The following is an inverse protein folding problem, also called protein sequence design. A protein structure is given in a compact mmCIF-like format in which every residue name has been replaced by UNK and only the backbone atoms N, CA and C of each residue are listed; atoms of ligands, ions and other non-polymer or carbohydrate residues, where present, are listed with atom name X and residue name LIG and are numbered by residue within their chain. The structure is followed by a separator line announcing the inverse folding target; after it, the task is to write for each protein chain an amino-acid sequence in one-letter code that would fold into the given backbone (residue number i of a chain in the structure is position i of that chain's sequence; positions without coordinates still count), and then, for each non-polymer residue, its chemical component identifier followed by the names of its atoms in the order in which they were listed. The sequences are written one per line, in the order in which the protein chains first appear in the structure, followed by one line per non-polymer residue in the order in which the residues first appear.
data_IF_952832286485
#
_entry.id   IF_952832286485
#
_cell.length_a   1.000
_cell.length_b   1.000
_cell.length_c   1.000
_cell.angle_alpha   90.00
_cell.angle_beta   90.00
_cell.angle_gamma   90.00
#
_symmetry.space_group_name_H-M   'P 1'
#
loop_
_entity.id
_entity.type
_entity.pdbx_description
1 polymer ?
#
# COMPACT_ATOMS: atom_id res chain seq x y z
N UNK A 1 26.00 15.04 -19.84
CA UNK A 1 25.45 14.04 -19.09
C UNK A 1 23.91 13.91 -19.74
N UNK A 2 23.68 12.81 -19.87
CA UNK A 2 21.87 13.08 -20.88
C UNK A 2 21.45 12.26 -19.22
N UNK A 3 20.32 13.00 -18.73
CA UNK A 3 19.72 12.59 -17.74
C UNK A 3 18.57 11.53 -17.86
N UNK A 4 18.66 9.97 -17.23
CA UNK A 4 18.05 9.50 -17.07
C UNK A 4 16.56 9.72 -16.66
N UNK A 5 15.65 9.17 -18.20
CA UNK A 5 14.11 9.56 -17.74
C UNK A 5 13.71 9.21 -16.51
N UNK A 6 12.64 9.53 -16.06
CA UNK A 6 12.51 8.75 -14.48
C UNK A 6 11.74 7.62 -14.40
N UNK A 7 10.96 7.73 -15.97
CA UNK A 7 10.33 6.30 -15.98
C UNK A 7 11.23 5.34 -16.24
N UNK A 8 12.30 5.67 -16.99
CA UNK A 8 13.51 4.42 -17.25
C UNK A 8 13.99 3.80 -16.26
N UNK A 9 14.24 5.35 -15.11
CA UNK A 9 14.52 4.53 -13.73
C UNK A 9 14.26 3.75 -12.97
N UNK A 10 12.63 3.79 -13.07
CA UNK A 10 11.49 3.16 -12.32
C UNK A 10 11.73 1.70 -12.83
N UNK A 11 11.64 1.67 -14.23
CA UNK A 11 11.57 -0.01 -15.01
C UNK A 11 12.93 -0.58 -14.28
N UNK A 12 14.15 0.04 -14.33
CA UNK A 12 15.31 -0.52 -14.31
C UNK A 12 15.11 -0.62 -12.54
N UNK A 13 14.58 -0.28 -11.55
CA UNK A 13 14.66 -0.33 -10.28
C UNK A 13 13.38 -1.79 -10.43
N UNK A 14 12.49 -1.63 -11.18
CA UNK A 14 11.31 -2.80 -11.24
C UNK A 14 12.12 -4.02 -11.86
N UNK A 15 12.93 -4.02 -12.43
CA UNK A 15 13.62 -4.97 -13.65
C UNK A 15 14.55 -6.11 -12.46
N UNK A 16 14.86 -4.85 -11.59
CA UNK A 16 16.54 -5.59 -11.20
C UNK A 16 16.48 -5.44 -9.52
N UNK A 17 15.88 -5.07 -8.44
CA UNK A 17 15.62 -4.33 -7.46
C UNK A 17 14.89 -5.74 -6.44
N UNK A 18 14.71 -5.39 -5.54
CA UNK A 18 13.46 -6.45 -4.92
C UNK A 18 12.41 -5.85 -5.04
N UNK A 19 11.14 -7.30 -5.32
CA UNK A 19 10.09 -6.87 -5.58
C UNK A 19 9.25 -5.61 -4.35
N UNK A 20 9.49 -5.99 -3.42
CA UNK A 20 9.03 -4.52 -2.08
C UNK A 20 9.21 -3.28 -2.55
N UNK A 21 10.75 -3.06 -2.30
CA UNK A 21 11.20 -2.07 -3.00
C UNK A 21 10.54 -1.07 -4.31
N UNK A 22 10.33 -2.09 -5.10
CA UNK A 22 10.57 -1.58 -6.23
C UNK A 22 8.80 -1.22 -6.47
N UNK A 23 8.05 -1.84 -5.48
CA UNK A 23 6.51 -1.32 -5.42
C UNK A 23 6.35 -0.91 -4.73
N UNK A 24 6.82 -0.30 -3.53
CA UNK A 24 6.79 0.95 -3.03
C UNK A 24 7.40 2.11 -3.88
N UNK A 25 8.32 2.19 -3.98
CA UNK A 25 8.94 3.15 -5.38
C UNK A 25 7.98 3.56 -6.35
N UNK A 26 7.36 2.16 -7.08
CA UNK A 26 6.57 3.01 -8.20
C UNK A 26 5.56 3.08 -7.73
N UNK A 27 4.47 3.07 -6.37
CA UNK A 27 3.46 3.09 -5.96
C UNK A 27 4.12 4.78 -5.78
N UNK A 28 4.78 5.32 -4.45
CA UNK A 28 4.87 6.74 -4.36
C UNK A 28 5.21 7.55 -5.67
N UNK A 29 6.00 7.07 -6.60
CA UNK A 29 6.04 7.73 -7.82
C UNK A 29 4.75 7.89 -8.75
N UNK A 30 4.31 6.88 -8.81
CA UNK A 30 2.81 7.11 -9.43
C UNK A 30 2.17 8.29 -8.83
N UNK A 31 1.84 8.19 -7.22
CA UNK A 31 1.28 8.75 -6.51
C UNK A 31 1.24 10.58 -7.06
N UNK A 32 2.87 10.83 -6.65
CA UNK A 32 3.59 11.96 -7.57
C UNK A 32 3.33 12.35 -8.69
N UNK A 33 3.60 12.06 -9.87
CA UNK A 33 3.59 12.07 -11.02
C UNK A 33 2.18 12.53 -11.47
N UNK A 34 0.91 11.75 -11.06
CA UNK A 34 -0.38 11.65 -11.14
C UNK A 34 -1.07 12.47 -10.28
N UNK A 35 -0.57 13.55 -9.19
CA UNK A 35 -1.25 14.03 -8.29
C UNK A 35 -1.67 13.69 -7.55
N UNK A 36 -1.71 12.27 -7.29
CA UNK A 36 -3.40 12.16 -6.72
C UNK A 36 -3.77 13.02 -5.70
N UNK A 37 -4.95 12.73 -5.23
CA UNK A 37 -5.67 13.48 -3.70
C UNK A 37 -6.96 12.59 -4.06
N UNK A 38 -7.03 12.47 -2.63
CA UNK A 38 -8.54 11.27 -1.94
C UNK A 38 -9.41 12.14 -2.47
N UNK A 39 -9.71 13.76 -2.48
CA UNK A 39 -10.76 14.36 -2.86
C UNK A 39 -10.84 14.44 -4.55
N UNK A 40 -10.27 14.52 -5.12
CA UNK A 40 -10.22 14.45 -6.57
C UNK A 40 -9.25 13.11 -7.45
N UNK A 41 -10.43 11.86 -7.37
CA UNK A 41 -9.65 10.83 -7.51
C UNK A 41 -9.59 10.30 -9.18
N UNK A 42 -11.22 10.52 -9.89
CA UNK A 42 -11.22 10.12 -11.31
C UNK A 42 -9.92 10.85 -12.07
N UNK A 43 -10.05 12.22 -12.07
CA UNK A 43 -9.00 12.48 -12.83
C UNK A 43 -7.18 12.36 -13.03
N UNK A 44 -7.26 11.94 -11.57
CA UNK A 44 -5.95 11.40 -10.87
C UNK A 44 -5.73 10.11 -10.70
N UNK A 45 -7.06 9.14 -11.01
CA UNK A 45 -6.64 8.06 -11.11
C UNK A 45 -6.54 7.71 -13.03
N UNK A 46 -7.18 8.12 -13.64
CA UNK A 46 -7.04 8.60 -15.37
C UNK A 46 -5.70 9.00 -15.36
N UNK A 47 -5.18 9.75 -15.09
CA UNK A 47 -3.45 10.34 -14.97
C UNK A 47 -2.66 9.45 -14.49
N UNK A 48 -2.84 8.59 -13.49
CA UNK A 48 -2.29 7.37 -13.39
C UNK A 48 -1.78 6.07 -14.19
N UNK A 49 -3.27 6.38 -14.59
CA UNK A 49 -3.32 4.67 -15.53
C UNK A 49 -3.14 5.19 -17.10
N UNK A 50 -2.43 6.61 -17.27
CA UNK A 50 -1.69 6.78 -18.99
C UNK A 50 -0.19 6.71 -18.28
N UNK A 51 -0.05 6.94 -17.17
CA UNK A 51 1.58 6.95 -16.40
C UNK A 51 1.82 5.41 -16.71
N UNK A 52 0.95 4.80 -16.39
CA UNK A 52 1.11 3.05 -15.95
C UNK A 52 1.24 2.66 -17.55
N UNK A 53 0.45 3.19 -18.58
CA UNK A 53 0.33 2.22 -20.28
C UNK A 53 1.64 2.91 -20.43
N UNK A 54 2.59 4.10 -20.88
CA UNK A 54 3.31 4.81 -20.85
C UNK A 54 4.95 3.84 -20.14
N UNK A 55 5.03 3.53 -18.75
CA UNK A 55 5.65 2.16 -18.11
C UNK A 55 5.56 1.24 -19.10
N UNK A 56 4.50 0.99 -19.05
CA UNK A 56 4.15 -0.65 -19.66
C UNK A 56 5.00 -0.90 -21.36
N UNK A 57 4.36 0.75 -22.13
CA UNK A 57 5.12 0.67 -23.59
C UNK A 57 6.77 0.40 -23.55
N UNK A 58 7.27 1.30 -22.65
CA UNK A 58 8.86 1.43 -22.68
C UNK A 58 9.31 -0.10 -21.98
N UNK A 59 8.28 -0.38 -21.21
CA UNK A 59 9.02 -2.11 -20.19
C UNK A 59 8.81 -2.80 -21.74
N UNK A 60 7.99 -2.86 -22.20
CA UNK A 60 8.20 -3.98 -23.56
C UNK A 60 8.87 -3.45 -24.92
N UNK A 61 9.25 -2.23 -25.32
CA UNK A 61 10.37 -2.08 -26.03
C UNK A 61 12.23 -2.36 -25.79
N UNK A 62 12.38 -2.57 -24.35
CA UNK A 62 13.32 -3.04 -23.60
C UNK A 62 13.54 -4.11 -23.41
N UNK A 63 12.55 -5.36 -24.29
CA UNK A 63 12.60 -6.98 -24.46
C UNK A 63 12.42 -7.68 -23.21
N UNK A 64 12.02 -8.84 -23.60
CA UNK A 64 11.71 -9.44 -22.38
C UNK A 64 13.26 -10.16 -21.97
N UNK A 65 13.68 -9.43 -21.05
CA UNK A 65 15.19 -9.25 -19.75
C UNK A 65 14.72 -10.28 -18.49
N UNK A 66 15.72 -10.25 -17.94
CA UNK A 66 15.76 -11.01 -16.95
C UNK A 66 15.13 -9.97 -15.66
N UNK A 67 13.82 -10.65 -14.94
CA UNK A 67 13.05 -10.25 -14.47
C UNK A 67 11.26 -8.95 -15.11
N UNK A 68 11.23 -9.40 -16.56
CA UNK A 68 10.40 -9.24 -17.08
C UNK A 68 9.42 -8.93 -16.47
N UNK A 69 9.09 -10.38 -16.03
CA UNK A 69 7.61 -11.11 -15.92
C UNK A 69 7.40 -10.24 -14.72
N UNK A 70 7.98 -10.36 -13.44
CA UNK A 70 8.24 -9.06 -12.39
C UNK A 70 7.82 -7.98 -11.82
N UNK A 71 8.63 -7.25 -13.50
CA UNK A 71 8.59 -5.81 -13.82
C UNK A 71 6.97 -5.46 -14.04
N UNK A 72 6.78 -6.04 -15.17
CA UNK A 72 5.27 -6.40 -15.33
C UNK A 72 4.33 -6.69 -14.34
N UNK A 73 4.58 -7.44 -13.54
CA UNK A 73 3.24 -7.70 -12.45
C UNK A 73 3.48 -5.97 -11.95
N UNK A 74 4.81 -5.81 -11.15
CA UNK A 74 4.84 -4.56 -10.46
C UNK A 74 4.21 -3.58 -11.01
N UNK A 75 4.54 -3.09 -12.46
CA UNK A 75 3.85 -2.40 -12.89
C UNK A 75 2.30 -2.46 -12.86
N UNK A 76 1.79 -3.12 -12.94
CA UNK A 76 0.23 -3.25 -13.02
C UNK A 76 -0.26 -3.40 -11.43
N UNK A 77 0.50 -3.50 -11.31
CA UNK A 77 0.20 -3.32 -9.30
C UNK A 77 0.31 -2.22 -8.48
N UNK A 78 1.20 -1.47 -8.86
CA UNK A 78 1.49 -0.07 -8.58
C UNK A 78 0.39 0.66 -8.16
N UNK A 79 0.26 1.72 -7.17
CA UNK A 79 -1.54 2.25 -7.08
C UNK A 79 -1.02 3.74 -6.90
N UNK A 80 -1.73 4.76 -7.27
CA UNK A 80 -1.33 6.06 -6.63
C UNK A 80 -2.18 6.52 -5.08
N UNK A 81 -3.50 5.79 -4.96
CA UNK A 81 -3.67 5.42 -3.72
C UNK A 81 -3.13 5.06 -2.38
N UNK A 82 -1.87 4.91 -2.07
CA UNK A 82 -1.30 4.85 -1.26
C UNK A 82 -0.29 5.99 -1.13
N UNK A 83 -1.10 6.67 0.15
CA UNK A 83 -0.32 7.85 0.89
C UNK A 83 0.57 7.53 1.52
N UNK A 84 1.50 6.57 1.82
CA UNK A 84 3.02 6.19 1.96
C UNK A 84 3.60 5.34 2.05
N UNK A 85 4.59 5.21 2.20
CA UNK A 85 5.57 3.44 1.59
C UNK A 85 5.14 2.46 2.35
N UNK A 86 4.37 3.03 3.91
CA UNK A 86 3.82 1.47 4.50
C UNK A 86 2.56 1.18 3.84
N UNK A 87 1.42 2.21 3.78
CA UNK A 87 0.18 1.91 2.82
C UNK A 87 0.98 0.71 1.60
N UNK A 88 1.75 1.20 0.60
CA UNK A 88 2.16 0.51 -0.47
C UNK A 88 2.52 -0.91 -0.19
N UNK A 89 3.35 -0.80 0.77
CA UNK A 89 4.24 -2.56 0.91
C UNK A 89 2.84 -3.30 1.42
N UNK A 90 1.73 -2.63 2.57
CA UNK A 90 0.54 -3.35 2.65
C UNK A 90 -0.30 -3.41 1.43
N UNK A 91 -0.38 -2.55 0.59
CA UNK A 91 -1.13 -3.04 -1.08
C UNK A 91 -0.40 -4.17 -1.49
N UNK A 92 1.14 -4.17 -1.49
CA UNK A 92 2.21 -5.14 -2.26
C UNK A 92 1.44 -6.76 -2.11
N UNK A 93 1.24 -6.59 -0.18
CA UNK A 93 1.03 -7.89 0.19
C UNK A 93 -0.35 -8.11 -0.12
N UNK A 94 -1.24 -7.48 -0.58
CA UNK A 94 -2.84 -7.79 -0.47
C UNK A 94 -2.94 -8.25 -1.95
N UNK A 95 -2.30 -7.41 -2.87
CA UNK A 95 -2.42 -8.27 -4.39
C UNK A 95 -1.47 -8.77 -4.80
N UNK A 96 -0.84 -9.57 -3.62
CA UNK A 96 -0.08 -10.81 -4.25
C UNK A 96 -0.91 -12.27 -3.47
N UNK A 97 -1.57 -11.96 -2.63
CA UNK A 97 -2.89 -13.09 -2.02
C UNK A 97 -4.14 -12.61 -2.70
N UNK A 98 -4.58 -11.79 -2.88
CA UNK A 98 -6.58 -11.62 -3.31
C UNK A 98 -6.80 -11.63 -4.81
N UNK A 99 -7.12 -12.24 -5.60
CA UNK A 99 -7.83 -12.10 -6.61
C UNK A 99 -9.24 -10.96 -7.01
N UNK A 100 -9.37 -10.04 -6.40
CA UNK A 100 -10.56 -9.39 -6.48
C UNK A 100 -10.05 -8.13 -6.44
N UNK A 101 -10.99 -7.57 -7.28
CA UNK A 101 -10.63 -5.92 -7.38
C UNK A 101 -10.17 -5.18 -6.42
N UNK A 102 -8.68 -4.46 -5.77
CA UNK A 102 -8.50 -3.93 -4.70
C UNK A 102 -8.61 -2.28 -4.71
N UNK A 103 -9.47 -1.90 -4.10
CA UNK A 103 -9.43 -0.33 -4.55
C UNK A 103 -9.01 0.53 -3.38
N UNK A 104 -7.81 1.55 -3.45
CA UNK A 104 -7.41 2.14 -2.34
C UNK A 104 -7.69 3.66 -2.12
N UNK A 105 -7.76 4.30 -0.82
CA UNK A 105 -8.23 4.98 -0.55
C UNK A 105 -9.58 5.47 -0.86
N UNK A 106 -11.04 4.30 -0.39
CA UNK A 106 -11.82 4.19 -1.05
C UNK A 106 -12.95 5.00 -0.42
N UNK A 107 -13.72 5.54 -0.90
CA UNK A 107 -14.94 6.41 -0.11
C UNK A 107 -15.78 5.41 0.29
N UNK A 108 -16.12 5.78 1.54
CA UNK A 108 -17.70 4.76 2.33
C UNK A 108 -18.46 5.81 2.75
N UNK A 109 -19.42 5.42 2.77
CA UNK A 109 -20.61 6.24 3.04
C UNK A 109 -21.36 5.85 4.07
N UNK A 110 -21.42 6.62 5.27
CA UNK A 110 -21.96 5.63 6.28
C UNK A 110 -22.88 6.68 7.09
N UNK A 111 -23.80 6.30 7.16
CA UNK A 111 -24.49 7.23 8.48
C UNK A 111 -24.27 9.27 8.38
N UNK A 112 -24.40 9.63 6.65
CA UNK A 112 -24.13 10.38 6.91
C UNK A 112 -22.96 11.19 6.83
N UNK A 113 -22.04 10.38 7.41
CA UNK A 113 -20.20 10.48 7.10
C UNK A 113 -19.33 9.59 5.67
N UNK A 114 -18.56 10.43 5.92
CA UNK A 114 -18.09 9.80 4.64
C UNK A 114 -16.25 9.54 5.23
N UNK A 115 -15.93 8.18 4.73
CA UNK A 115 -14.63 7.76 5.19
C UNK A 115 -13.60 7.31 3.62
N UNK A 116 -12.84 7.63 4.12
CA UNK A 116 -11.52 7.06 3.39
C UNK A 116 -10.79 6.11 3.52
N UNK A 117 -11.15 4.59 3.48
CA UNK A 117 -9.97 3.64 3.92
C UNK A 117 -9.21 3.35 3.13
N UNK A 118 -7.84 2.65 3.53
CA UNK A 118 -6.31 2.52 2.93
C UNK A 118 -6.65 1.77 1.66
N UNK A 119 -6.95 1.19 2.14
CA UNK A 119 -7.64 -0.37 0.98
C UNK A 119 -8.86 -1.28 1.43
N UNK A 120 -9.44 -1.41 0.09
CA UNK A 120 -10.94 -1.81 0.42
C UNK A 120 -11.02 -3.29 -0.77
N UNK A 121 -11.75 -4.10 0.02
CA UNK A 121 -11.67 -5.62 -0.79
C UNK A 121 -13.92 -5.58 -0.81
N UNK A 122 -14.20 -5.11 -1.74
CA UNK A 122 -15.69 -5.01 -1.76
C UNK A 122 -16.21 -6.54 -1.84
N UNK A 123 -15.88 -7.19 -2.52
CA UNK A 123 -16.39 -8.58 -2.85
C UNK A 123 -16.56 -9.64 -1.32
N UNK A 124 -15.34 -9.02 -0.47
CA UNK A 124 -15.19 -9.32 0.87
C UNK A 124 -15.95 -8.68 2.18
N UNK A 125 -16.68 -7.87 1.64
CA UNK A 125 -16.56 -6.58 2.76
C UNK A 125 -15.33 -6.35 3.68
N UNK A 126 -14.45 -5.95 3.05
CA UNK A 126 -13.13 -6.12 4.14
C UNK A 126 -12.66 -4.94 3.47
N UNK A 127 -12.36 -4.19 5.02
CA UNK A 127 -11.35 -2.91 4.91
C UNK A 127 -9.79 -3.11 4.91
N UNK A 128 -9.05 -3.08 5.19
CA UNK A 128 -7.37 -2.73 5.25
C UNK A 128 -6.87 -1.68 5.30
N UNK A 129 -6.38 -1.41 6.89
CA UNK A 129 -5.75 0.24 7.46
C UNK A 129 -4.86 -0.39 7.86
N UNK A 130 -3.68 0.51 7.52
CA UNK A 130 -2.44 0.55 7.59
C UNK A 130 -2.71 1.92 9.30
N UNK A 131 -2.25 1.22 10.88
CA UNK A 131 -1.85 1.97 11.79
C UNK A 131 -0.51 2.66 12.56
N UNK A 132 -0.76 3.65 11.71
CA UNK A 132 0.64 4.92 11.99
C UNK A 132 0.02 5.30 12.77
N UNK A 133 0.83 4.97 14.50
CA UNK A 133 0.81 5.32 15.80
C UNK A 133 0.58 7.02 16.16
N UNK A 134 1.06 7.54 15.12
CA UNK A 134 1.23 9.11 15.00
C UNK A 134 -0.11 9.78 14.80
N UNK A 135 -1.25 9.46 14.85
CA UNK A 135 -2.90 10.08 15.35
C UNK A 135 -3.05 11.01 16.12
N UNK A 136 -2.38 10.38 17.09
CA UNK A 136 -3.18 11.08 18.55
C UNK A 136 -2.42 12.35 18.70
N UNK A 137 -3.18 13.97 18.49
CA UNK A 137 -3.36 15.14 19.01
C UNK A 137 -2.03 15.88 20.15
N UNK A 138 -1.36 16.78 20.41
CA UNK A 138 -0.09 17.04 21.28
C UNK A 138 -0.84 17.14 22.62
N UNK A 139 -2.17 17.73 22.86
CA UNK A 139 -2.87 18.39 23.89
C UNK A 139 -3.92 16.91 24.25
N UNK A 140 -4.01 17.07 25.70
CA UNK A 140 -5.02 16.22 26.33
C UNK A 140 -6.83 16.02 25.72
N UNK A 141 -6.99 17.39 25.08
CA UNK A 141 -8.08 17.49 24.72
C UNK A 141 -8.29 17.03 22.93
N UNK A 142 -7.45 16.83 22.25
CA UNK A 142 -7.18 16.61 20.83
C UNK A 142 -7.28 15.27 20.49
N UNK A 143 -5.99 14.50 21.68
CA UNK A 143 -5.46 13.40 21.95
C UNK A 143 -7.59 12.38 22.45
N UNK A 144 -8.19 13.01 23.26
CA UNK A 144 -9.98 12.53 23.20
C UNK A 144 -10.49 12.78 22.30
N UNK A 145 -10.57 13.61 21.63
CA UNK A 145 -11.54 14.01 20.51
C UNK A 145 -10.53 12.77 19.20
N UNK A 146 -9.88 12.57 19.02
CA UNK A 146 -9.18 11.65 17.87
C UNK A 146 -9.37 10.59 18.86
N UNK A 147 -9.53 9.79 19.55
CA UNK A 147 -10.05 8.90 20.47
C UNK A 147 -11.12 8.43 20.13
N UNK A 148 -12.17 9.29 20.69
CA UNK A 148 -13.71 9.19 20.36
C UNK A 148 -14.22 9.09 18.84
N UNK A 149 -13.48 9.80 17.97
CA UNK A 149 -13.76 9.96 15.94
C UNK A 149 -13.22 8.80 16.18
N UNK A 150 -11.82 8.19 16.59
CA UNK A 150 -11.67 6.57 15.92
C UNK A 150 -13.01 5.64 16.14
N UNK A 151 -12.96 5.43 17.77
CA UNK A 151 -14.01 4.57 17.89
C UNK A 151 -15.40 5.21 17.36
N UNK A 152 -16.12 6.06 16.82
CA UNK A 152 -16.74 6.21 16.21
C UNK A 152 -16.73 5.48 14.69
N UNK A 153 -15.76 5.98 14.19
CA UNK A 153 -15.49 5.37 12.59
C UNK A 153 -15.55 3.97 13.21
N UNK A 154 -14.84 3.17 13.46
CA UNK A 154 -14.62 1.88 13.77
C UNK A 154 -16.10 1.39 14.24
N UNK A 155 -16.90 1.66 14.81
CA UNK A 155 -18.34 1.40 15.25
C UNK A 155 -18.92 1.81 14.34
N UNK A 156 -19.03 2.87 13.07
CA UNK A 156 -19.97 2.87 12.00
C UNK A 156 -19.23 1.81 11.16
N UNK A 157 -18.25 1.76 10.26
CA UNK A 157 -17.90 0.82 9.78
C UNK A 157 -18.38 -1.30 10.14
N UNK A 158 -18.10 -1.38 11.18
CA UNK A 158 -18.41 -2.90 11.80
C UNK A 158 -20.33 -2.38 11.67
N UNK A 159 -20.74 -1.31 12.04
CA UNK A 159 -22.52 -1.83 11.74
C UNK A 159 -22.59 -1.66 10.45
N UNK A 160 -21.74 -1.04 9.62
CA UNK A 160 -22.50 -1.20 8.07
C UNK A 160 -21.80 -2.61 7.67
N UNK A 161 -21.70 -3.62 8.18
CA UNK A 161 -21.39 -4.87 7.94
C UNK A 161 -19.76 -5.23 7.73
N UNK A 162 -18.75 -3.83 7.56
CA UNK A 162 -16.98 -3.83 7.22
C UNK A 162 -17.08 -4.59 8.21
N UNK A 163 -15.70 -5.64 8.04
CA UNK A 163 -14.67 -6.44 8.26
C UNK A 163 -13.40 -5.01 8.58
N UNK A 164 -12.85 -4.84 9.24
CA UNK A 164 -11.84 -3.98 9.80
C UNK A 164 -10.57 -4.45 9.92
N UNK A 165 -9.46 -4.72 9.49
CA UNK A 165 -8.39 -5.55 9.72
C UNK A 165 -7.13 -4.29 9.45
N UNK A 166 -6.77 -3.48 10.93
CA UNK A 166 -5.60 -2.63 11.29
C UNK A 166 -4.21 -3.90 11.18
N UNK A 167 -3.42 -3.09 10.80
CA UNK A 167 -1.67 -3.64 10.65
C UNK A 167 -1.01 -2.39 10.70
N UNK A 168 -0.11 -2.70 12.04
CA UNK A 168 0.71 -1.68 12.33
C UNK A 168 1.88 -1.98 12.02
N UNK A 169 2.82 -1.14 12.46
CA UNK A 169 4.51 -0.92 12.13
C UNK A 169 5.03 -2.40 12.55
N UNK A 170 4.52 -3.05 13.86
CA UNK A 170 4.69 -4.32 14.21
C UNK A 170 4.74 -5.36 13.26
N UNK A 171 3.96 -5.35 13.05
CA UNK A 171 3.37 -6.79 11.75
C UNK A 171 4.78 -6.33 11.18
N UNK A 172 5.17 -5.54 10.42
CA UNK A 172 6.82 -5.72 9.48
C UNK A 172 7.74 -6.04 10.21
N UNK A 173 7.59 -6.43 11.26
CA UNK A 173 9.25 -7.22 11.83
C UNK A 173 8.91 -8.55 10.99
N UNK A 174 7.75 -9.05 11.09
CA UNK A 174 7.39 -10.50 10.29
C UNK A 174 6.68 -10.87 9.17
N UNK A 175 7.50 -10.43 7.98
CA UNK A 175 6.56 -10.67 6.67
C UNK A 175 5.74 -11.63 6.23
N UNK A 176 5.97 -12.74 6.97
CA UNK A 176 5.63 -14.17 6.12
C UNK A 176 4.26 -14.30 7.36
N UNK A 177 4.83 -14.20 8.31
CA UNK A 177 3.44 -13.77 9.56
C UNK A 177 2.02 -12.86 9.25
N UNK A 178 2.53 -11.75 9.01
CA UNK A 178 1.82 -10.80 8.55
C UNK A 178 1.16 -11.39 7.12
N UNK A 179 1.89 -11.82 5.57
CA UNK A 179 1.47 -12.86 4.98
C UNK A 179 0.04 -13.72 5.32
N UNK A 180 0.20 -14.51 6.31
CA UNK A 180 -0.51 -15.48 6.58
C UNK A 180 -1.48 -14.90 7.04
N UNK A 181 -0.93 -13.96 8.44
CA UNK A 181 -2.36 -13.41 9.00
C UNK A 181 -3.48 -12.90 7.66
N UNK A 182 -3.16 -12.28 6.78
CA UNK A 182 -4.00 -11.49 5.55
C UNK A 182 -4.85 -12.61 4.98
N UNK A 183 -3.84 -13.68 4.78
CA UNK A 183 -4.26 -15.25 3.80
C UNK A 183 -5.61 -15.89 4.53
N UNK A 184 -5.38 -15.91 6.25
CA UNK A 184 -6.29 -16.08 7.02
C UNK A 184 -7.79 -15.50 6.72
N UNK A 185 -7.53 -13.79 6.98
CA UNK A 185 -8.61 -12.93 6.78
C UNK A 185 -9.05 -12.91 5.58
N UNK A 186 -8.65 -12.80 4.61
CA UNK A 186 -9.38 -13.19 3.12
C UNK A 186 -9.91 -14.01 2.88
N UNK A 187 -9.16 -15.76 3.23
CA UNK A 187 -9.87 -16.98 3.06
C UNK A 187 -8.64 -17.24 1.55
N UNK A 188 -8.17 -18.75 2.12
CA UNK A 188 -7.08 -19.34 1.06
C UNK A 188 -7.29 -19.07 -0.48
N UNK A 189 -7.39 -18.03 -1.03
CA UNK A 189 -7.32 -17.72 -2.88
C UNK A 189 -6.02 -17.85 -3.53
N UNK A 190 -6.04 -17.98 -4.70
CA UNK A 190 -4.78 -17.75 -5.22
C UNK A 190 -4.88 -16.01 -6.10
N UNK A 191 -3.94 -15.82 -5.88
CA UNK A 191 -3.62 -13.98 -6.42
C UNK A 191 -3.78 -14.67 -7.81
N UNK A 192 -4.73 -13.10 -8.28
CA UNK A 192 -5.08 -12.80 -10.07
C UNK A 192 -4.08 -13.34 -10.83
N UNK A 193 -3.76 -14.08 -11.99
CA UNK A 193 -2.63 -14.07 -12.73
C UNK A 193 -1.56 -13.61 -12.97
N UNK A 194 -1.71 -12.44 -13.04
CA UNK A 194 -0.89 -11.37 -13.45
C UNK A 194 0.07 -10.76 -12.01
N UNK A 195 -0.38 -10.95 -11.04
CA UNK A 195 0.17 -10.52 -9.69
C UNK A 195 0.53 -11.90 -9.15
N UNK A 196 1.12 -13.19 -9.75
CA UNK A 196 1.54 -14.33 -9.36
C UNK A 196 3.24 -13.96 -8.87
N UNK A 197 3.69 -12.95 -9.45
CA UNK A 197 5.16 -12.60 -9.28
C UNK A 197 4.99 -11.85 -8.48
N UNK A 198 4.67 -11.22 -7.81
CA UNK A 198 4.76 -9.92 -6.91
C UNK A 198 5.56 -10.39 -5.65
N UNK A 199 4.87 -11.65 -4.97
CA UNK A 199 5.51 -11.91 -3.85
C UNK A 199 6.75 -12.62 -4.05
N UNK A 200 7.66 -12.21 -2.89
CA UNK A 200 9.08 -12.33 -2.41
C UNK A 200 9.23 -12.22 -1.18
N UNK A 201 9.37 -12.95 -0.18
CA UNK A 201 9.96 -13.00 1.18
C UNK A 201 11.07 -12.00 1.29
N UNK A 202 10.96 -10.55 1.44
CA UNK A 202 12.09 -9.37 1.66
C UNK A 202 13.24 -10.18 2.41
N UNK A 203 14.15 -9.29 1.66
CA UNK A 203 15.72 -9.96 2.00
C UNK A 203 16.13 -9.11 3.32
N UNK A 204 17.44 -9.62 3.93
CA UNK A 204 17.86 -8.49 4.88
C UNK A 204 18.13 -7.23 4.38
N UNK A 205 18.36 -7.10 3.34
CA UNK A 205 19.04 -6.12 2.41
C UNK A 205 17.95 -4.81 2.01
N UNK A 206 16.77 -5.49 2.12
CA UNK A 206 15.08 -5.14 2.20
C UNK A 206 14.53 -4.50 3.29
N UNK A 207 14.67 -5.55 4.21
CA UNK A 207 14.32 -5.41 5.75
C UNK A 207 15.41 -5.47 7.13
N UNK A 208 16.35 -4.97 6.40
CA UNK A 208 17.25 -4.94 7.57
C UNK A 208 16.96 -3.22 8.30
N UNK A 209 18.18 -3.21 9.16
CA UNK A 209 17.87 -2.20 10.67
C UNK A 209 17.50 -0.75 9.46
N UNK A 210 18.09 -0.38 8.08
CA UNK A 210 17.68 0.57 7.46
C UNK A 210 16.74 0.94 6.50
N UNK A 211 15.75 -0.14 6.55
CA UNK A 211 14.59 -0.39 5.54
C UNK A 211 14.16 1.05 5.10
N UNK A 212 14.15 1.18 3.91
CA UNK A 212 13.81 2.35 3.06
C UNK A 212 12.42 2.58 2.55
N UNK A 213 11.66 2.70 3.36
CA UNK A 213 10.14 2.31 3.77
C UNK A 213 9.42 3.11 5.16
N UNK A 214 10.77 2.82 5.86
CA UNK A 214 10.73 2.97 7.47
C UNK A 214 11.49 4.15 7.72
N UNK A 215 10.28 4.92 7.68
CA UNK A 215 11.04 6.72 8.38
C UNK A 215 11.32 6.98 9.38
N UNK A 216 12.66 6.90 10.42
CA UNK A 216 13.14 7.17 11.66
C UNK A 216 12.32 7.66 13.03
N UNK A 217 11.25 7.97 12.30
CA UNK A 217 10.04 8.73 13.33
C UNK A 217 9.79 7.86 13.92
N UNK A 218 9.30 6.62 13.69
CA UNK A 218 8.93 5.24 14.59
C UNK A 218 9.14 4.78 15.54
N UNK A 219 10.45 4.62 15.93
CA UNK A 219 11.14 4.57 17.02
C UNK A 219 10.94 4.68 17.85
N UNK A 220 10.62 6.10 18.52
CA UNK A 220 10.87 6.92 19.11
C UNK A 220 9.52 6.46 20.43
N UNK A 221 8.42 6.02 19.43
CA UNK A 221 7.03 6.20 20.82
C UNK A 221 7.37 4.01 21.24
N UNK A 222 8.18 3.80 20.99
CA UNK A 222 8.38 2.63 22.21
C UNK A 222 9.43 1.91 22.71
N UNK A 223 9.36 3.37 23.14
CA UNK A 223 10.31 3.37 24.69
C UNK A 223 9.94 3.73 25.51
N UNK A 224 8.48 4.38 25.83
CA UNK A 224 7.56 4.99 26.58
C UNK A 224 7.07 4.35 27.39
N UNK A 225 6.27 3.02 26.69
CA UNK A 225 5.32 2.23 27.35
C UNK A 225 5.95 1.33 28.59
N UNK A 226 7.24 1.04 28.88
CA UNK A 226 7.93 0.40 29.97
C UNK A 226 8.48 1.31 31.05
N UNK A 227 7.56 1.93 31.70
CA UNK A 227 8.28 2.42 32.68
C UNK A 227 6.84 2.34 33.49
#
# INVERSE_FOLDING_TARGET
MTTEHPYDALLRCALHDEPLEAFVLGSMALQSWSHFSMFQQDDRRRRAEQIRNELLMRLTQAGKVRGYRRARSIVHAIDPGCANPAEAALLWIVRSICPFAVATQARIDVRGRHYYVDILIEQLHIIIEFDGITKLGTTRAEIERAKREWVLRDQDLRDAGWQVIRVSWTDYDDWERLRIRLIRALGPMKPAPEFRSLWKLPSTRCDGPSRRFYTHGSRIGNRQADR
#
